data_IF_977348563718
#
_entry.id   IF_977348563718
#
_cell.length_a   1.000
_cell.length_b   1.000
_cell.length_c   1.000
_cell.angle_alpha   90.00
_cell.angle_beta   90.00
_cell.angle_gamma   90.00
#
_symmetry.space_group_name_H-M   'P 1'
#
loop_
_entity.id
_entity.type
_entity.pdbx_description
1 polymer ?
#
# COMPACT_ATOMS: atom_id res chain seq x y z
N UNK A 1 -0.40 17.48 -6.06
CA UNK A 1 -1.03 18.62 -5.90
C UNK A 1 -1.61 17.25 -4.50
N UNK A 2 -1.51 17.60 -3.28
CA UNK A 2 -2.44 16.98 -2.66
C UNK A 2 -3.55 17.42 -2.02
N UNK A 3 -4.99 16.34 -2.20
CA UNK A 3 -6.46 17.31 -2.22
C UNK A 3 -6.24 17.50 -0.91
N UNK A 4 -7.12 18.41 -0.30
CA UNK A 4 -7.73 18.85 1.10
C UNK A 4 -8.67 18.14 1.73
N UNK A 5 -8.90 17.34 0.69
CA UNK A 5 -10.31 16.64 1.20
C UNK A 5 -9.45 15.27 1.80
N UNK A 6 -7.96 14.96 1.67
CA UNK A 6 -7.36 13.59 1.88
C UNK A 6 -6.88 13.07 0.65
N UNK A 7 -5.92 11.90 0.85
CA UNK A 7 -5.78 10.64 -0.54
C UNK A 7 -5.96 9.75 0.37
N UNK A 8 -6.00 8.96 -0.82
CA UNK A 8 -5.83 7.44 -1.00
C UNK A 8 -5.01 6.30 0.16
N UNK A 9 -4.95 5.46 0.47
CA UNK A 9 -4.01 4.85 1.05
C UNK A 9 -4.29 3.38 0.55
N UNK A 10 -2.54 2.40 0.77
CA UNK A 10 -2.80 1.32 0.33
C UNK A 10 -1.77 0.75 1.35
N UNK A 11 -1.80 -0.49 2.08
CA UNK A 11 -1.11 -1.24 3.22
C UNK A 11 -0.73 -2.38 2.67
N UNK A 12 0.56 -2.05 2.50
CA UNK A 12 1.42 -3.39 1.96
C UNK A 12 1.60 -4.50 3.12
N UNK A 13 1.37 -5.66 2.97
CA UNK A 13 1.43 -6.55 4.21
C UNK A 13 2.44 -7.61 3.92
N UNK A 14 2.23 -8.62 4.87
CA UNK A 14 3.37 -9.89 4.31
C UNK A 14 3.28 -10.76 5.44
N UNK A 15 2.93 -12.17 5.38
CA UNK A 15 2.52 -13.22 5.45
C UNK A 15 3.43 -14.60 5.43
N UNK A 16 3.14 -15.13 6.90
CA UNK A 16 3.68 -16.71 6.92
C UNK A 16 2.37 -17.82 6.09
N UNK A 17 2.95 -18.15 5.03
CA UNK A 17 1.79 -19.78 4.69
C UNK A 17 2.13 -20.55 5.97
N UNK A 18 0.15 -20.84 5.85
CA UNK A 18 -0.12 -22.12 6.76
C UNK A 18 0.52 -23.03 6.40
N UNK A 19 1.63 -24.19 7.24
CA UNK A 19 2.80 -25.18 6.28
C UNK A 19 3.56 -24.81 5.60
N UNK A 20 4.30 -23.80 6.03
CA UNK A 20 5.46 -22.89 5.30
C UNK A 20 6.77 -24.28 5.61
N UNK A 21 7.32 -24.89 4.52
CA UNK A 21 8.47 -25.83 4.74
C UNK A 21 9.36 -25.26 5.66
N UNK A 22 9.66 -24.13 5.58
CA UNK A 22 10.81 -23.65 6.74
C UNK A 22 10.14 -22.11 7.60
N UNK A 23 9.34 -22.52 8.60
CA UNK A 23 9.10 -21.29 9.18
C UNK A 23 9.76 -20.88 9.93
N UNK A 24 10.77 -21.11 10.63
CA UNK A 24 11.57 -20.10 11.48
C UNK A 24 12.25 -19.61 10.79
N UNK A 25 12.85 -19.86 9.31
CA UNK A 25 13.34 -18.95 8.54
C UNK A 25 12.44 -18.09 7.78
N UNK A 26 11.21 -18.23 7.70
CA UNK A 26 10.64 -17.34 7.29
C UNK A 26 9.70 -16.32 8.24
N UNK A 27 10.46 -17.14 9.50
CA UNK A 27 10.14 -15.25 10.69
C UNK A 27 11.14 -15.11 10.60
N UNK A 28 12.43 -15.30 10.93
CA UNK A 28 13.75 -14.49 10.86
C UNK A 28 13.48 -13.65 9.63
N UNK A 29 13.03 -13.93 8.35
CA UNK A 29 12.74 -13.17 7.42
C UNK A 29 11.77 -11.85 7.55
N UNK A 30 11.03 -11.99 8.13
CA UNK A 30 10.02 -11.23 8.57
C UNK A 30 10.59 -9.93 9.73
N UNK A 31 11.58 -10.84 10.63
CA UNK A 31 11.62 -9.55 11.81
C UNK A 31 12.61 -9.41 11.14
N UNK A 32 13.49 -9.49 9.91
CA UNK A 32 14.50 -8.62 9.09
C UNK A 32 13.73 -7.67 8.49
N UNK A 33 12.74 -8.01 7.20
CA UNK A 33 11.95 -7.26 6.75
C UNK A 33 11.26 -6.10 7.35
N UNK A 34 10.75 -6.06 8.65
CA UNK A 34 10.43 -5.26 9.52
C UNK A 34 10.91 -4.56 10.54
N UNK A 35 12.33 -4.48 10.23
CA UNK A 35 13.58 -3.66 11.18
C UNK A 35 13.24 -2.37 10.19
N UNK A 36 13.82 -1.32 11.12
CA UNK A 36 13.70 0.20 10.60
C UNK A 36 15.55 -0.10 9.79
N UNK A 37 16.20 -0.76 9.69
CA UNK A 37 17.34 -0.73 8.77
C UNK A 37 16.67 -1.28 7.91
N UNK A 38 16.10 -2.55 7.68
CA UNK A 38 15.20 -3.04 5.62
C UNK A 38 14.29 -2.05 5.69
N UNK A 39 13.51 -1.55 6.41
CA UNK A 39 12.43 -0.55 5.90
C UNK A 39 12.93 0.61 4.91
N UNK A 40 13.54 1.49 6.10
CA UNK A 40 14.43 2.77 5.49
C UNK A 40 15.14 2.69 4.33
N UNK A 41 15.46 1.03 3.55
CA UNK A 41 16.32 1.15 2.56
C UNK A 41 15.49 1.03 0.91
N UNK A 42 14.00 0.98 1.32
CA UNK A 42 13.48 1.64 0.51
C UNK A 42 13.30 2.73 -0.55
N UNK A 43 13.75 3.99 0.91
CA UNK A 43 13.71 4.87 0.09
C UNK A 43 14.78 5.45 -0.96
N UNK A 44 16.04 4.75 -0.38
CA UNK A 44 17.47 4.83 -1.36
C UNK A 44 17.10 4.20 -2.88
N UNK A 45 16.11 3.06 -3.06
CA UNK A 45 15.85 2.61 -3.96
C UNK A 45 14.23 3.19 -4.92
N UNK A 46 13.88 4.28 -4.30
CA UNK A 46 13.30 4.89 -4.87
C UNK A 46 11.90 5.01 -4.35
N UNK A 47 11.17 4.61 -3.09
CA UNK A 47 10.12 3.94 -2.87
C UNK A 47 9.83 4.55 -1.73
N UNK A 48 9.08 5.54 -1.71
CA UNK A 48 8.65 6.38 -0.51
C UNK A 48 7.38 6.71 0.23
N UNK A 49 7.05 5.28 0.37
CA UNK A 49 5.99 5.18 1.11
C UNK A 49 6.15 5.54 2.57
N UNK A 50 4.89 5.55 3.33
CA UNK A 50 5.16 5.49 4.78
C UNK A 50 5.33 4.74 5.64
N UNK A 51 6.34 4.58 5.97
CA UNK A 51 6.67 3.36 6.86
C UNK A 51 5.62 3.39 8.33
N UNK A 52 5.14 1.91 8.63
CA UNK A 52 5.06 1.49 9.57
C UNK A 52 5.67 1.18 10.79
N UNK A 53 6.66 1.45 10.89
CA UNK A 53 7.76 0.71 11.78
C UNK A 53 7.85 2.05 12.98
N UNK A 54 7.50 2.56 14.25
CA UNK A 54 7.95 3.44 14.79
C UNK A 54 8.84 4.06 14.88
N UNK A 55 9.74 3.25 15.17
CA UNK A 55 11.76 3.41 15.20
C UNK A 55 12.20 3.58 13.85
N UNK A 56 11.70 3.65 13.07
CA UNK A 56 11.75 4.11 11.38
C UNK A 56 11.80 5.35 10.85
N UNK A 57 13.09 5.38 10.13
CA UNK A 57 13.12 7.42 9.85
C UNK A 57 11.94 7.65 8.62
N UNK A 58 11.24 8.31 8.98
CA UNK A 58 10.11 8.49 7.32
C UNK A 58 10.91 9.41 6.03
N UNK A 59 10.82 8.64 4.75
CA UNK A 59 11.21 9.38 3.75
C UNK A 59 11.14 10.75 3.68
N UNK A 60 12.21 11.65 3.90
CA UNK A 60 12.55 12.50 3.94
C UNK A 60 11.61 13.52 2.56
N UNK A 61 11.79 12.76 1.42
CA UNK A 61 10.94 13.18 0.25
C UNK A 61 9.03 13.43 0.26
N UNK A 62 8.75 12.15 0.77
CA UNK A 62 7.56 12.23 1.09
C UNK A 62 6.65 13.76 2.92
N UNK A 63 8.26 13.82 3.01
CA UNK A 63 7.85 14.87 4.16
C UNK A 63 8.11 16.02 3.66
N UNK A 64 8.65 16.37 2.62
CA UNK A 64 9.02 17.60 1.92
C UNK A 64 7.97 17.97 0.86
N UNK A 65 7.17 16.68 0.80
CA UNK A 65 6.25 17.00 0.02
C UNK A 65 4.64 17.75 1.11
N UNK A 66 4.53 17.63 1.85
CA UNK A 66 3.83 17.54 2.65
C UNK A 66 2.29 16.62 2.89
N UNK A 67 3.22 15.44 2.51
CA UNK A 67 2.66 14.16 2.52
C UNK A 67 1.96 14.13 4.17
N UNK A 68 0.87 13.71 4.69
CA UNK A 68 0.45 13.33 6.11
C UNK A 68 -0.38 12.40 6.19
N UNK A 69 0.18 10.94 6.76
CA UNK A 69 -0.09 9.59 6.90
C UNK A 69 -1.43 9.67 7.40
N UNK A 70 -1.75 11.12 8.72
CA UNK A 70 -2.92 11.08 9.40
C UNK A 70 -4.42 11.68 8.51
N UNK A 71 -3.91 12.53 7.18
CA UNK A 71 -4.82 13.00 5.87
C UNK A 71 -5.15 12.12 5.34
N UNK A 72 -5.47 11.61 5.59
CA UNK A 72 -5.97 9.98 4.99
C UNK A 72 -7.57 10.10 4.56
N UNK A 73 -7.85 9.70 3.27
CA UNK A 73 -9.52 9.17 3.78
C UNK A 73 -10.26 8.40 4.21
N UNK A 74 -11.08 8.54 4.93
CA UNK A 74 -12.25 7.64 5.63
C UNK A 74 -12.37 6.29 4.44
N UNK A 75 -11.92 5.33 4.56
CA UNK A 75 -12.04 4.23 3.54
C UNK A 75 -12.70 3.28 4.12
N UNK A 76 -13.92 2.61 3.17
CA UNK A 76 -14.45 1.30 3.33
C UNK A 76 -14.21 0.30 2.92
N UNK A 77 -13.08 -0.40 3.14
CA UNK A 77 -12.63 -1.67 3.06
C UNK A 77 -13.75 -2.68 2.60
N UNK A 78 -14.82 -3.14 3.41
CA UNK A 78 -15.93 -3.77 3.37
C UNK A 78 -16.28 -3.44 2.22
N UNK A 79 -17.16 -2.37 2.12
CA UNK A 79 -17.61 -1.86 0.38
C UNK A 79 -16.56 -1.86 -0.62
N UNK A 80 -15.63 -1.96 -0.58
CA UNK A 80 -14.51 -1.64 -1.65
C UNK A 80 -14.39 -3.43 -1.99
N UNK A 81 -14.05 -4.09 -1.07
CA UNK A 81 -14.42 -5.85 -1.54
C UNK A 81 -15.69 -6.18 -1.70
N UNK A 82 -16.54 -5.49 -1.44
CA UNK A 82 -17.67 -6.32 -2.20
C UNK A 82 -18.65 -5.38 -3.43
N UNK A 83 -18.06 -4.39 -3.92
CA UNK A 83 -18.06 -3.32 -4.99
C UNK A 83 -17.48 -3.14 -6.36
N UNK A 84 -16.07 -3.57 -5.74
CA UNK A 84 -14.67 -3.62 -6.75
C UNK A 84 -15.26 -3.81 -7.98
N UNK A 85 -15.95 -5.21 -8.47
CA UNK A 85 -16.44 -5.03 -9.49
C UNK A 85 -16.87 -3.67 -10.55
N UNK A 86 -18.11 -3.35 -9.58
CA UNK A 86 -18.78 -2.45 -9.99
C UNK A 86 -18.49 -1.08 -10.34
N UNK A 87 -17.62 -0.82 -9.40
CA UNK A 87 -16.77 0.72 -9.26
C UNK A 87 -15.61 0.74 -10.95
N UNK A 88 -15.00 -0.47 -11.08
CA UNK A 88 -13.95 -0.46 -11.89
C UNK A 88 -15.10 -0.59 -12.89
N UNK A 89 -16.22 -1.28 -13.97
CA UNK A 89 -17.19 -1.12 -14.47
C UNK A 89 -16.94 0.49 -14.59
N UNK A 90 -17.76 1.18 -13.47
CA UNK A 90 -18.56 2.28 -13.93
C UNK A 90 -17.24 3.48 -14.32
N UNK A 91 -15.84 3.36 -13.43
CA UNK A 91 -14.92 4.55 -13.99
C UNK A 91 -14.61 4.00 -15.15
N UNK A 92 -14.06 2.51 -15.74
CA UNK A 92 -14.25 2.35 -17.48
C UNK A 92 -15.49 3.02 -18.46
N UNK A 93 -16.96 2.48 -17.50
CA UNK A 93 -17.29 3.44 -18.66
C UNK A 93 -17.62 5.06 -18.72
N UNK A 94 -16.56 5.53 -17.39
CA UNK A 94 -16.72 7.26 -17.50
C UNK A 94 -15.45 7.49 -18.19
N UNK A 95 -14.97 6.32 -18.29
CA UNK A 95 -13.28 7.02 -18.91
C UNK A 95 -13.52 6.85 -20.66
N UNK A 96 -14.97 6.61 -20.81
CA UNK A 96 -14.80 5.80 -22.96
C UNK A 96 -14.96 4.73 -23.19
N UNK A 97 -14.87 3.85 -22.17
CA UNK A 97 -14.83 2.32 -22.81
C UNK A 97 -13.26 1.65 -22.63
N UNK A 98 -12.89 0.89 -21.52
CA UNK A 98 -11.73 0.45 -21.01
C UNK A 98 -10.57 -0.29 -21.34
N UNK A 99 -9.86 0.35 -21.34
CA UNK A 99 -8.26 -0.69 -21.76
C UNK A 99 -8.93 -2.26 -21.62
N UNK A 100 -8.77 -3.28 -22.46
CA UNK A 100 -8.54 -4.50 -22.20
C UNK A 100 -7.93 -5.60 -21.33
N UNK A 101 -7.12 -4.76 -20.70
CA UNK A 101 -6.04 -5.20 -19.47
C UNK A 101 -7.30 -5.47 -18.34
N UNK A 102 -8.45 -4.72 -18.21
CA UNK A 102 -9.18 -5.24 -17.01
C UNK A 102 -10.18 -6.30 -17.87
N UNK A 103 -10.22 -6.64 -18.26
CA UNK A 103 -11.17 -7.82 -18.94
C UNK A 103 -10.79 -9.00 -18.08
N UNK A 104 -11.39 -9.40 -16.66
CA UNK A 104 -11.21 -10.61 -16.35
C UNK A 104 -12.25 -11.59 -17.48
N UNK A 105 -11.79 -12.59 -17.64
CA UNK A 105 -12.41 -13.48 -18.21
C UNK A 105 -12.88 -14.68 -16.60
#
# INVERSE_FOLDING_TARGET
VIPSSGTSFEIGATAIFKGAAHPNAAKLWIEYALSPECVELAQDNGSYQFLVIDDAEQPAVAMEFGLDPENVMDYDFEDAKNNIKTYIEEVMTALGGGDDRFKTE
#
